data_IF_434212800613
#
_entry.id   IF_434212800613
#
_cell.length_a   1.000
_cell.length_b   1.000
_cell.length_c   1.000
_cell.angle_alpha   90.00
_cell.angle_beta   90.00
_cell.angle_gamma   90.00
#
_symmetry.space_group_name_H-M   'P 1'
#
loop_
_entity.id
_entity.type
_entity.pdbx_description
1 polymer ?
#
# COMPACT_ATOMS: atom_id res chain seq x y z
N UNK A 1 -38.54 14.50 23.51
CA UNK A 1 -37.56 13.74 23.19
C UNK A 1 -37.91 12.40 22.91
N UNK A 2 -39.42 12.46 23.09
CA UNK A 2 -40.39 11.35 22.34
C UNK A 2 -40.30 11.31 20.66
N UNK A 3 -40.03 12.52 20.09
CA UNK A 3 -40.43 12.86 18.78
C UNK A 3 -38.63 11.78 18.20
N UNK A 4 -37.54 11.68 18.83
CA UNK A 4 -36.47 10.83 18.06
C UNK A 4 -36.72 9.43 18.39
N UNK A 5 -37.12 8.88 19.63
CA UNK A 5 -37.47 7.80 19.99
C UNK A 5 -38.60 6.81 18.93
N UNK A 6 -39.35 7.71 18.45
CA UNK A 6 -40.70 7.87 17.08
C UNK A 6 -39.68 7.42 15.88
N UNK A 7 -38.82 8.38 15.65
CA UNK A 7 -38.26 8.09 14.66
C UNK A 7 -37.00 7.13 14.69
N UNK A 8 -36.38 6.10 15.62
CA UNK A 8 -35.49 5.68 15.49
C UNK A 8 -36.45 3.66 15.30
N UNK A 9 -37.61 4.04 15.97
CA UNK A 9 -38.37 2.60 15.56
C UNK A 9 -38.54 2.64 14.39
N UNK A 10 -39.41 3.70 13.66
CA UNK A 10 -39.64 3.86 12.42
C UNK A 10 -38.50 3.35 11.27
N UNK A 11 -37.14 4.17 11.61
CA UNK A 11 -35.98 3.29 11.00
C UNK A 11 -35.81 2.00 11.73
N UNK A 12 -36.62 1.46 12.55
CA UNK A 12 -36.21 -0.03 12.82
C UNK A 12 -37.01 -1.03 12.25
N UNK A 13 -38.40 -0.84 11.91
CA UNK A 13 -39.29 -1.25 11.66
C UNK A 13 -39.09 -1.13 9.53
N UNK A 14 -38.27 -0.40 9.17
CA UNK A 14 -37.76 -0.20 7.95
C UNK A 14 -36.72 -1.37 7.32
N UNK A 15 -36.08 -1.61 8.35
CA UNK A 15 -35.13 -2.26 7.74
C UNK A 15 -35.54 -4.04 8.43
N UNK A 16 -35.89 -3.94 9.42
CA UNK A 16 -36.75 -5.52 9.62
C UNK A 16 -38.17 -5.73 8.33
N UNK A 17 -38.23 -4.47 7.76
CA UNK A 17 -38.92 -5.03 6.24
C UNK A 17 -38.32 -5.22 5.05
N UNK A 18 -36.51 -5.25 5.41
CA UNK A 18 -35.69 -5.33 4.07
C UNK A 18 -35.47 -4.14 3.37
N UNK A 19 -36.38 -2.92 3.80
CA UNK A 19 -35.93 -1.82 2.17
C UNK A 19 -34.88 -1.24 3.21
N UNK A 20 -34.41 -0.96 4.47
CA UNK A 20 -33.27 -0.25 4.63
C UNK A 20 -32.25 -1.50 4.76
N UNK A 21 -30.91 -1.30 3.90
CA UNK A 21 -29.76 -2.30 4.64
C UNK A 21 -29.35 -1.58 6.29
N UNK A 22 -28.69 -2.88 6.44
CA UNK A 22 -27.88 -2.72 8.11
C UNK A 22 -27.29 -1.29 8.29
N UNK A 23 -26.54 -0.48 7.26
CA UNK A 23 -25.43 0.01 7.25
C UNK A 23 -26.11 1.67 6.89
N UNK A 24 -27.34 1.72 5.89
CA UNK A 24 -28.32 2.51 6.31
C UNK A 24 -29.13 3.28 7.35
N UNK A 25 -29.18 2.02 8.24
CA UNK A 25 -29.91 1.73 9.82
C UNK A 25 -28.94 2.68 10.26
N UNK A 26 -27.70 2.46 10.76
CA UNK A 26 -27.02 2.65 11.46
C UNK A 26 -26.55 4.30 11.19
N UNK A 27 -26.30 4.70 10.19
CA UNK A 27 -26.23 6.20 9.68
C UNK A 27 -26.91 7.11 9.58
N UNK A 28 -28.58 6.85 9.75
CA UNK A 28 -29.69 7.43 9.94
C UNK A 28 -29.84 7.17 11.34
N UNK A 29 -29.49 6.29 12.07
CA UNK A 29 -29.29 6.50 13.32
C UNK A 29 -28.80 7.26 14.28
N UNK A 30 -27.22 7.42 13.41
CA UNK A 30 -26.33 8.17 14.20
C UNK A 30 -26.43 9.57 14.18
N UNK A 31 -27.20 9.92 12.68
CA UNK A 31 -27.85 11.40 12.92
C UNK A 31 -28.75 11.61 13.64
N UNK A 32 -29.63 10.82 14.35
CA UNK A 32 -30.84 11.37 15.19
C UNK A 32 -30.19 11.65 16.71
N UNK A 33 -29.30 10.55 16.92
CA UNK A 33 -28.46 10.35 18.07
C UNK A 33 -27.64 11.94 18.67
N UNK A 34 -27.37 12.94 17.45
CA UNK A 34 -26.75 14.09 17.51
C UNK A 34 -25.01 13.55 17.53
N UNK A 35 -24.60 13.12 16.53
CA UNK A 35 -23.27 13.12 16.28
C UNK A 35 -22.40 13.97 16.28
N UNK A 36 -21.54 14.32 16.56
CA UNK A 36 -20.69 15.40 17.44
C UNK A 36 -20.54 16.60 15.99
N UNK A 37 -20.86 17.86 17.12
CA UNK A 37 -21.41 19.13 15.62
C UNK A 37 -20.34 19.20 14.67
N UNK A 38 -20.93 19.31 13.62
CA UNK A 38 -20.70 19.64 12.52
C UNK A 38 -19.99 20.61 12.21
N UNK A 39 -18.34 20.94 12.87
CA UNK A 39 -17.57 22.32 12.17
C UNK A 39 -17.74 22.23 10.48
N UNK A 40 -17.89 23.84 10.19
CA UNK A 40 -18.07 24.35 9.01
C UNK A 40 -16.14 24.36 9.08
N UNK A 41 -15.77 23.20 8.12
CA UNK A 41 -14.58 23.73 7.66
C UNK A 41 -14.45 23.51 6.40
N UNK A 42 -13.34 24.77 5.83
CA UNK A 42 -13.14 25.22 4.41
C UNK A 42 -13.29 23.64 3.78
N UNK A 43 -13.55 24.12 2.15
CA UNK A 43 -14.02 23.09 0.92
C UNK A 43 -13.03 22.43 0.26
N UNK A 44 -11.70 22.10 1.01
CA UNK A 44 -10.54 21.41 0.40
C UNK A 44 -9.97 20.57 0.87
N UNK A 45 -10.44 19.47 2.32
CA UNK A 45 -10.24 18.10 2.42
C UNK A 45 -11.68 16.90 2.21
N UNK A 46 -11.16 15.85 1.79
CA UNK A 46 -11.97 14.84 1.65
C UNK A 46 -11.17 14.14 2.29
N UNK A 47 -11.47 13.55 3.41
CA UNK A 47 -10.36 12.37 4.00
C UNK A 47 -11.51 10.92 3.25
N UNK A 48 -11.14 9.88 2.48
CA UNK A 48 -11.39 8.72 2.12
C UNK A 48 -10.79 7.85 3.27
N UNK A 49 -11.44 7.60 4.22
CA UNK A 49 -11.50 6.35 5.40
C UNK A 49 -12.31 5.55 5.23
N UNK A 50 -11.33 4.22 4.66
CA UNK A 50 -12.01 2.91 4.47
C UNK A 50 -11.62 1.91 4.22
N UNK A 51 -10.35 1.57 5.08
CA UNK A 51 -10.21 -0.01 4.59
C UNK A 51 -9.72 -0.49 6.24
N UNK A 52 -10.33 -1.18 7.12
CA UNK A 52 -10.50 -2.13 7.66
C UNK A 52 -8.99 -3.07 8.00
N UNK A 53 -9.20 -2.73 9.70
CA UNK A 53 -8.16 -3.34 10.16
C UNK A 53 -8.28 -4.72 10.10
N UNK A 54 -7.57 -5.52 9.61
CA UNK A 54 -7.06 -7.11 9.10
C UNK A 54 -5.63 -7.20 10.33
N UNK A 55 -6.17 -8.13 11.39
CA UNK A 55 -5.32 -9.04 12.26
C UNK A 55 -4.14 -8.99 12.27
N UNK A 56 -3.16 -8.22 12.43
CA UNK A 56 -1.05 -8.65 12.65
C UNK A 56 -1.23 -9.43 13.61
N UNK A 57 -1.67 -11.06 13.42
CA UNK A 57 -1.36 -11.89 14.38
C UNK A 57 0.43 -12.08 14.12
N UNK A 58 1.34 -11.76 15.05
CA UNK A 58 2.91 -11.03 15.50
C UNK A 58 2.70 -12.69 15.22
N UNK A 59 3.49 -13.16 14.31
CA UNK A 59 4.62 -14.65 14.71
C UNK A 59 5.43 -13.98 15.31
N UNK A 60 5.86 -14.54 16.69
CA UNK A 60 6.68 -14.71 17.47
C UNK A 60 7.73 -15.57 16.53
N UNK A 61 8.56 -15.15 16.24
CA UNK A 61 9.40 -16.13 14.97
C UNK A 61 10.96 -16.23 16.60
N UNK A 62 10.70 -17.38 16.78
CA UNK A 62 11.97 -17.56 17.61
C UNK A 62 13.45 -17.77 16.97
N UNK A 63 14.09 -17.02 17.13
CA UNK A 63 15.63 -17.08 16.90
C UNK A 63 16.15 -17.87 16.50
N UNK A 64 16.61 -18.82 15.87
CA UNK A 64 18.20 -19.39 15.79
C UNK A 64 19.31 -18.74 15.93
N UNK A 65 19.95 -19.04 16.62
CA UNK A 65 21.56 -17.98 16.77
C UNK A 65 22.62 -18.94 15.99
N UNK A 66 23.19 -18.38 15.23
CA UNK A 66 24.27 -18.22 14.06
C UNK A 66 25.04 -17.54 13.94
N UNK A 67 26.20 -17.24 15.07
CA UNK A 67 26.98 -16.22 15.09
C UNK A 67 27.80 -16.41 13.52
N UNK A 68 28.79 -15.22 13.21
CA UNK A 68 30.39 -15.61 12.95
C UNK A 68 30.22 -13.79 12.37
N UNK A 69 31.51 -13.41 13.30
CA UNK A 69 31.98 -12.13 12.90
C UNK A 69 33.29 -11.96 12.22
N UNK A 70 32.89 -10.67 11.30
CA UNK A 70 34.25 -10.21 10.65
C UNK A 70 34.55 -8.86 10.15
N UNK A 71 34.63 -7.89 10.81
CA UNK A 71 34.74 -6.64 10.59
C UNK A 71 35.67 -6.10 8.51
N UNK A 72 35.12 -5.66 8.20
CA UNK A 72 36.15 -4.88 7.66
C UNK A 72 35.35 -2.94 7.96
N UNK A 73 36.51 -1.93 7.95
CA UNK A 73 36.63 -0.58 8.07
C UNK A 73 36.20 -0.14 6.50
N UNK A 74 35.29 0.01 5.79
CA UNK A 74 34.93 0.87 4.69
C UNK A 74 34.35 2.55 4.40
N UNK A 75 34.86 2.98 3.72
CA UNK A 75 34.62 4.25 3.05
C UNK A 75 33.38 4.61 2.73
N UNK A 76 33.25 5.91 3.16
CA UNK A 76 31.85 7.21 2.96
C UNK A 76 31.03 6.84 1.46
N UNK A 77 30.39 6.24 1.39
CA UNK A 77 29.45 6.00 0.02
C UNK A 77 29.29 4.82 -1.01
N UNK A 78 29.42 3.92 -0.12
CA UNK A 78 29.02 2.55 -0.63
C UNK A 78 27.83 1.77 -0.27
N UNK A 79 26.76 1.69 -0.63
CA UNK A 79 25.99 0.96 0.60
C UNK A 79 26.29 -0.27 0.92
N UNK A 80 26.30 -0.08 2.24
CA UNK A 80 26.81 -0.91 2.84
C UNK A 80 26.09 -2.55 2.34
N UNK A 81 26.29 -3.66 2.19
CA UNK A 81 25.60 -4.58 1.70
C UNK A 81 25.18 -5.67 2.63
N UNK A 82 23.49 -5.60 2.85
CA UNK A 82 23.06 -6.38 4.10
C UNK A 82 23.36 -7.96 3.87
N UNK A 83 23.82 -8.62 4.81
CA UNK A 83 24.45 -9.85 4.98
C UNK A 83 22.55 -10.46 5.21
N UNK A 84 22.34 -11.34 4.46
CA UNK A 84 20.92 -12.23 4.61
C UNK A 84 20.96 -12.89 5.74
N UNK A 85 19.96 -13.50 6.27
CA UNK A 85 20.21 -14.90 7.83
C UNK A 85 18.92 -14.85 7.65
N UNK A 86 19.10 -16.38 6.86
CA UNK A 86 18.83 -17.21 7.02
C UNK A 86 17.97 -17.24 5.67
N UNK A 87 16.72 -18.26 5.04
CA UNK A 87 16.37 -18.50 3.60
C UNK A 87 14.82 -17.90 4.03
N UNK A 88 13.99 -17.28 2.79
CA UNK A 88 12.70 -17.08 2.85
C UNK A 88 11.84 -17.66 3.20
N UNK A 89 10.63 -17.34 4.29
CA UNK A 89 9.76 -17.85 4.51
C UNK A 89 8.23 -17.78 3.64
N UNK A 90 8.03 -18.44 2.89
CA UNK A 90 6.95 -18.52 2.03
C UNK A 90 5.56 -18.83 2.83
N UNK A 91 4.53 -18.15 2.94
CA UNK A 91 3.09 -18.71 3.20
C UNK A 91 2.40 -17.89 2.15
N UNK A 92 0.96 -18.72 1.70
CA UNK A 92 -0.60 -18.85 1.26
C UNK A 92 -1.21 -18.49 2.48
N UNK A 93 -1.96 -17.14 2.83
CA UNK A 93 -3.41 -16.87 2.94
C UNK A 93 -4.74 -16.75 2.34
N UNK A 94 -5.56 -17.74 1.91
CA UNK A 94 -7.15 -16.80 1.88
C UNK A 94 -7.57 -16.43 3.04
N UNK A 95 -8.38 -15.35 2.73
CA UNK A 95 -9.36 -14.40 3.59
C UNK A 95 -10.88 -15.34 3.43
N UNK A 96 -11.45 -15.82 4.63
CA UNK A 96 -12.59 -16.79 4.27
C UNK A 96 -13.99 -15.95 3.79
N UNK A 97 -13.55 -14.36 3.99
CA UNK A 97 -14.36 -13.57 3.96
C UNK A 97 -14.82 -12.96 2.31
N UNK A 98 -13.56 -12.83 1.83
CA UNK A 98 -13.41 -11.82 0.71
C UNK A 98 -12.68 -12.88 -0.21
N UNK A 99 -12.30 -14.05 -0.03
CA UNK A 99 -11.74 -14.78 -0.85
C UNK A 99 -10.49 -14.12 -1.24
N UNK A 100 -10.24 -13.24 -1.14
CA UNK A 100 -8.53 -12.42 -1.11
C UNK A 100 -7.52 -13.28 -0.77
N UNK A 101 -6.70 -14.08 -2.02
CA UNK A 101 -5.88 -14.54 -1.44
C UNK A 101 -4.26 -13.54 -1.37
N UNK A 102 -3.43 -13.83 -0.85
CA UNK A 102 -2.08 -13.28 -0.36
C UNK A 102 -1.05 -13.80 -0.47
N UNK A 103 -0.01 -14.16 -1.01
CA UNK A 103 1.29 -14.16 -1.01
C UNK A 103 2.39 -14.04 -0.52
N UNK A 104 2.86 -14.11 0.54
CA UNK A 104 3.89 -13.35 1.83
C UNK A 104 5.08 -14.41 2.15
N UNK A 105 6.05 -13.31 1.67
CA UNK A 105 7.22 -13.89 2.07
C UNK A 105 8.27 -13.36 2.77
N UNK A 106 8.77 -13.46 3.93
CA UNK A 106 9.32 -12.92 4.86
C UNK A 106 10.89 -13.37 5.35
N UNK A 107 11.55 -12.70 6.00
CA UNK A 107 13.09 -12.86 5.82
C UNK A 107 13.68 -11.64 6.70
N UNK A 108 15.21 -12.10 8.02
CA UNK A 108 15.03 -10.65 8.71
C UNK A 108 16.92 -10.67 7.91
N UNK A 109 16.85 -9.35 7.70
CA UNK A 109 18.42 -9.04 7.57
C UNK A 109 19.35 -8.51 8.57
N UNK A 110 20.12 -8.44 8.43
CA UNK A 110 21.47 -7.80 9.49
C UNK A 110 22.19 -7.03 8.71
N UNK A 111 22.10 -5.68 9.24
CA UNK A 111 22.70 -4.72 8.94
C UNK A 111 23.42 -4.24 10.24
N UNK A 112 24.48 -3.28 9.77
CA UNK A 112 25.50 -3.20 11.06
C UNK A 112 25.11 -2.69 12.13
N UNK A 113 24.15 -1.92 12.63
CA UNK A 113 23.25 -1.51 13.68
C UNK A 113 21.79 -2.15 14.17
N UNK A 114 21.61 -2.75 13.27
CA UNK A 114 20.34 -3.08 13.26
C UNK A 114 19.63 -4.76 12.56
N UNK A 115 18.80 -5.47 13.04
CA UNK A 115 18.16 -6.13 12.19
C UNK A 115 16.77 -5.54 11.99
N UNK A 116 16.59 -6.11 10.48
CA UNK A 116 15.21 -5.40 9.71
C UNK A 116 14.23 -7.34 9.43
N UNK A 117 13.23 -7.04 11.06
CA UNK A 117 12.10 -8.21 9.93
C UNK A 117 11.62 -7.29 8.61
N UNK A 118 11.94 -7.93 7.29
CA UNK A 118 10.59 -8.40 6.03
C UNK A 118 9.90 -9.08 5.61
N UNK A 119 8.66 -8.18 5.13
CA UNK A 119 7.46 -8.95 4.90
C UNK A 119 7.36 -8.24 3.81
N UNK A 120 7.26 -8.98 2.85
CA UNK A 120 7.32 -8.78 1.06
C UNK A 120 5.25 -9.43 1.03
N UNK A 121 4.21 -9.01 0.66
CA UNK A 121 2.84 -9.58 -0.08
C UNK A 121 2.42 -9.15 -1.19
N UNK A 122 1.97 -9.97 -1.87
CA UNK A 122 1.03 -9.87 -2.94
C UNK A 122 -0.42 -10.46 -2.46
N UNK A 123 -1.45 -9.96 -2.81
CA UNK A 123 -2.81 -9.95 -2.89
C UNK A 123 -3.30 -10.10 -4.55
N UNK A 124 -4.37 -11.44 -4.49
CA UNK A 124 -4.81 -11.46 -5.73
C UNK A 124 -5.83 -9.93 -6.10
N UNK A 125 -5.60 -8.90 -5.56
CA UNK A 125 -6.36 -8.28 -6.15
C UNK A 125 -5.35 -7.54 -6.82
N UNK A 126 -3.85 -7.50 -6.79
CA UNK A 126 -2.73 -6.83 -7.24
C UNK A 126 -1.99 -5.40 -6.48
N UNK A 127 -2.32 -5.65 -5.07
CA UNK A 127 -1.75 -5.14 -3.99
C UNK A 127 -0.55 -5.70 -3.65
N UNK A 128 0.17 -4.96 -3.65
CA UNK A 128 1.93 -4.94 -2.94
C UNK A 128 1.97 -4.44 -2.13
N UNK A 129 2.56 -5.22 -0.97
CA UNK A 129 2.39 -4.37 0.80
C UNK A 129 4.27 -5.02 0.99
N UNK A 130 4.84 -3.83 1.47
CA UNK A 130 6.33 -3.96 1.71
C UNK A 130 6.41 -3.56 3.56
N UNK A 131 6.47 -4.26 4.69
CA UNK A 131 6.43 -4.45 5.60
C UNK A 131 7.65 -4.34 6.21
N UNK A 132 8.53 -3.38 7.01
CA UNK A 132 9.89 -3.25 7.45
C UNK A 132 9.33 -3.03 9.05
N UNK A 133 10.26 -3.98 10.32
CA UNK A 133 10.02 -3.58 10.80
C UNK A 133 11.61 -3.90 11.75
N UNK A 134 12.46 -2.51 12.48
CA UNK A 134 13.62 -2.42 13.19
C UNK A 134 13.83 -3.01 14.54
N UNK A 135 14.90 -3.21 14.73
CA UNK A 135 15.45 -4.05 15.81
C UNK A 135 16.48 -4.14 15.67
N UNK A 136 17.21 -3.83 17.28
CA UNK A 136 18.45 -4.45 18.02
C UNK A 136 19.18 -5.64 17.78
N UNK A 137 20.21 -5.34 18.10
CA UNK A 137 21.03 -7.03 18.15
C UNK A 137 20.37 -7.87 19.33
N UNK A 138 19.60 -7.14 20.36
CA UNK A 138 19.31 -8.13 21.58
C UNK A 138 17.57 -7.96 21.54
N UNK A 139 17.51 -7.77 19.98
CA UNK A 139 15.57 -7.68 19.55
C UNK A 139 14.68 -7.04 20.23
N UNK A 140 15.49 -5.67 20.77
CA UNK A 140 14.53 -4.43 20.87
C UNK A 140 14.40 -3.96 19.62
N UNK A 141 12.95 -3.27 20.45
CA UNK A 141 12.46 -2.07 19.07
C UNK A 141 13.61 -1.13 18.53
N UNK A 142 13.84 -0.98 17.72
CA UNK A 142 15.21 0.08 17.59
C UNK A 142 14.42 1.16 16.36
N UNK A 143 13.92 2.42 17.50
CA UNK A 143 13.23 3.40 16.42
C UNK A 143 13.83 4.34 15.32
N UNK A 144 12.86 4.79 13.89
CA UNK A 144 13.04 5.10 13.03
C UNK A 144 12.61 6.43 13.79
N UNK A 145 13.66 7.61 12.96
CA UNK A 145 13.21 8.41 13.23
C UNK A 145 12.15 9.18 12.56
N UNK A 146 11.19 10.07 13.66
CA UNK A 146 9.81 10.16 13.21
C UNK A 146 10.18 11.83 12.85
N UNK A 147 9.23 12.10 12.73
CA UNK A 147 8.59 13.91 13.18
C UNK A 147 6.85 13.90 13.79
N UNK A 148 6.41 15.04 13.50
CA UNK A 148 5.10 15.59 13.39
C UNK A 148 4.63 16.13 12.42
N UNK A 149 3.63 16.03 11.94
CA UNK A 149 3.22 16.67 10.66
C UNK A 149 2.48 17.69 10.77
N UNK A 150 2.06 18.69 9.83
CA UNK A 150 1.09 19.63 9.92
C UNK A 150 -0.03 19.06 10.50
N UNK A 151 -0.59 17.92 10.62
CA UNK A 151 -1.76 17.58 11.12
C UNK A 151 -1.45 17.30 12.77
N UNK A 152 -0.38 17.01 13.02
CA UNK A 152 -0.32 16.95 14.54
C UNK A 152 -0.28 15.48 14.61
N UNK A 153 -0.22 14.63 13.33
CA UNK A 153 -0.01 13.17 13.50
C UNK A 153 1.28 12.40 13.20
N UNK A 154 1.30 11.85 13.96
CA UNK A 154 3.25 11.15 14.22
C UNK A 154 3.48 10.87 12.98
N UNK A 155 4.88 10.64 12.51
CA UNK A 155 5.10 10.09 11.28
C UNK A 155 6.77 9.67 11.13
N UNK A 156 7.05 8.21 10.07
CA UNK A 156 8.24 8.05 10.23
C UNK A 156 8.51 7.93 9.02
N UNK A 157 10.12 9.03 8.69
CA UNK A 157 10.09 9.24 7.00
C UNK A 157 11.22 7.84 6.56
N UNK A 158 11.49 7.93 5.58
CA UNK A 158 11.96 6.69 5.49
C UNK A 158 12.27 6.82 3.33
N UNK A 159 13.56 6.03 3.04
CA UNK A 159 14.01 6.74 1.46
C UNK A 159 13.44 5.25 0.71
N UNK A 160 12.68 5.36 -0.52
CA UNK A 160 12.82 4.22 -1.57
C UNK A 160 13.37 4.39 -2.75
N UNK A 161 14.14 3.53 -3.10
CA UNK A 161 14.87 3.71 -4.73
C UNK A 161 14.18 2.50 -5.18
N UNK A 162 13.58 2.61 -6.47
CA UNK A 162 13.01 1.54 -7.02
C UNK A 162 14.36 0.88 -8.14
N UNK A 163 14.65 0.24 -8.50
CA UNK A 163 16.04 0.12 -9.97
C UNK A 163 16.70 1.23 -9.53
N UNK A 164 17.20 1.83 -10.41
CA UNK A 164 18.18 2.63 -11.08
C UNK A 164 17.35 4.50 -10.69
N UNK A 165 16.05 4.67 -10.17
CA UNK A 165 15.31 5.38 -10.38
C UNK A 165 16.63 6.44 -8.86
N UNK A 166 16.23 7.29 -8.89
CA UNK A 166 16.55 8.75 -7.68
C UNK A 166 15.79 8.26 -6.70
N UNK A 167 16.33 8.11 -5.26
CA UNK A 167 15.36 8.16 -4.12
C UNK A 167 14.14 8.89 -3.99
N UNK A 168 13.56 8.50 -3.57
CA UNK A 168 11.86 8.93 -3.15
C UNK A 168 12.18 8.91 -1.78
N UNK A 169 11.70 10.28 -1.02
CA UNK A 169 11.70 10.29 0.56
C UNK A 169 9.66 10.20 0.71
N UNK A 170 9.75 9.04 1.16
CA UNK A 170 8.39 8.96 1.56
C UNK A 170 8.24 8.91 3.39
N UNK A 171 6.71 9.08 3.67
CA UNK A 171 6.17 9.49 4.88
C UNK A 171 5.07 8.76 5.42
N UNK A 172 5.71 7.70 6.58
CA UNK A 172 4.70 6.79 6.80
C UNK A 172 3.97 7.13 8.17
N UNK A 173 2.69 7.72 7.77
CA UNK A 173 1.92 8.12 9.04
C UNK A 173 0.86 7.80 9.79
N UNK A 174 0.91 8.07 11.13
CA UNK A 174 0.37 7.43 12.48
C UNK A 174 0.69 5.65 12.40
N UNK A 175 2.05 5.92 12.76
CA UNK A 175 2.30 4.33 12.30
C UNK A 175 2.34 4.02 14.19
N UNK A 176 2.01 2.65 14.13
CA UNK A 176 1.27 1.60 15.55
C UNK A 176 2.84 1.90 16.24
N UNK A 177 3.53 2.14 15.71
CA UNK A 177 5.23 2.05 16.25
C UNK A 177 6.17 2.51 15.50
N UNK A 178 6.82 3.06 15.82
CA UNK A 178 7.90 4.18 15.50
C UNK A 178 9.25 3.39 14.38
N UNK A 179 8.99 2.07 15.06
CA UNK A 179 10.31 0.89 14.48
C UNK A 179 9.43 0.36 13.14
N UNK A 180 8.58 0.82 12.38
CA UNK A 180 7.64 0.20 11.49
C UNK A 180 7.60 0.88 10.62
N UNK A 181 8.00 0.42 9.73
CA UNK A 181 7.32 0.95 8.08
C UNK A 181 6.32 0.44 7.40
N UNK A 182 5.46 0.82 6.90
CA UNK A 182 4.62 -0.22 5.50
C UNK A 182 4.52 0.72 4.14
N UNK A 183 5.42 0.34 2.96
CA UNK A 183 5.07 0.63 2.13
C UNK A 183 3.84 -0.53 0.96
N UNK A 184 2.86 0.58 0.82
CA UNK A 184 1.48 -0.30 -0.08
C UNK A 184 1.47 0.37 -1.06
N UNK A 185 1.07 -0.33 -2.17
CA UNK A 185 0.95 0.25 -3.40
C UNK A 185 -0.61 0.39 -3.26
N UNK A 186 -1.18 1.28 -3.88
CA UNK A 186 -2.89 1.30 -4.47
C UNK A 186 -3.40 0.26 -4.52
N UNK A 187 -4.68 0.01 -4.09
CA UNK A 187 -5.49 -0.79 -5.38
C UNK A 187 -5.61 -0.65 -6.23
N UNK A 188 -5.35 -1.03 -7.65
CA UNK A 188 -6.18 -1.40 -9.05
C UNK A 188 -6.95 -0.18 -9.32
N UNK A 189 -8.05 -0.87 -8.76
CA UNK A 189 -9.61 -0.64 -8.54
C UNK A 189 -10.06 0.86 -7.85
N UNK A 190 -9.18 1.12 -6.43
CA UNK A 190 -9.17 2.21 -6.08
C UNK A 190 -8.69 3.53 -6.47
N UNK A 191 -7.58 3.31 -7.43
CA UNK A 191 -7.14 4.32 -8.19
C UNK A 191 -7.53 4.83 -8.89
N UNK A 192 -9.39 5.19 -9.61
CA UNK A 192 -10.02 5.89 -10.41
C UNK A 192 -9.88 7.06 -10.10
N UNK A 193 -8.91 7.98 -9.08
CA UNK A 193 -8.62 9.16 -9.58
C UNK A 193 -7.00 9.31 -9.30
N UNK A 194 -6.40 8.78 -8.50
CA UNK A 194 -4.91 9.29 -7.88
C UNK A 194 -4.56 8.77 -9.24
N UNK A 195 -4.18 7.66 -10.30
CA UNK A 195 -3.98 7.25 -11.34
C UNK A 195 -3.62 8.42 -12.63
N UNK A 196 -4.59 9.62 -12.11
CA UNK A 196 -4.84 10.99 -13.03
C UNK A 196 -3.71 11.59 -12.71
N UNK A 197 -2.96 11.89 -11.18
CA UNK A 197 -2.07 12.77 -11.28
C UNK A 197 -0.63 11.99 -11.45
N UNK A 198 -0.49 10.81 -12.36
CA UNK A 198 0.63 10.37 -12.64
C UNK A 198 1.83 10.03 -11.73
N UNK A 199 1.41 10.14 -10.05
CA UNK A 199 2.72 9.91 -8.84
C UNK A 199 2.69 8.58 -8.10
N UNK A 200 1.15 7.75 -8.66
CA UNK A 200 1.34 6.75 -7.81
C UNK A 200 0.66 5.54 -8.48
N UNK A 201 0.85 5.68 -10.10
CA UNK A 201 0.87 4.48 -11.12
C UNK A 201 1.95 3.83 -11.33
N UNK A 202 3.36 5.35 -11.15
CA UNK A 202 4.71 4.97 -11.41
C UNK A 202 5.39 4.22 -10.33
N UNK A 203 4.83 4.42 -8.94
CA UNK A 203 5.64 3.77 -7.80
C UNK A 203 5.03 1.99 -7.85
N UNK A 204 4.09 1.56 -8.13
CA UNK A 204 3.40 0.66 -7.75
C UNK A 204 3.81 -0.61 -9.45
N UNK A 205 3.51 -0.28 -10.73
CA UNK A 205 4.24 -0.46 -11.77
C UNK A 205 5.44 -0.85 -11.62
N UNK A 206 6.26 -0.03 -10.93
CA UNK A 206 7.49 -0.18 -11.14
C UNK A 206 8.02 -0.85 -10.13
N UNK A 207 7.54 -0.85 -8.51
CA UNK A 207 7.57 -2.16 -7.60
C UNK A 207 7.40 -3.64 -8.00
N UNK A 208 6.80 -3.83 -9.27
CA UNK A 208 6.09 -5.02 -9.65
C UNK A 208 7.27 -5.73 -10.60
N UNK A 209 7.97 -4.54 -11.43
CA UNK A 209 9.01 -5.07 -12.46
C UNK A 209 10.44 -4.76 -12.18
N UNK A 210 10.43 -4.21 -10.78
CA UNK A 210 11.99 -3.98 -10.51
C UNK A 210 12.62 -4.97 -10.27
N UNK A 211 14.04 -5.05 -10.65
CA UNK A 211 14.94 -6.08 -10.09
C UNK A 211 15.23 -5.82 -8.46
N UNK A 212 15.02 -4.50 -8.30
CA UNK A 212 16.26 -4.38 -7.21
C UNK A 212 15.10 -3.05 -6.58
N UNK A 213 14.82 -3.10 -5.29
CA UNK A 213 14.52 -1.74 -4.44
C UNK A 213 15.54 -1.76 -3.12
N UNK A 214 15.45 -0.47 -2.73
CA UNK A 214 16.89 -0.31 -1.67
C UNK A 214 15.55 0.60 -1.00
N UNK A 215 15.73 0.33 0.52
CA UNK A 215 14.96 1.14 1.85
C UNK A 215 16.04 1.72 2.32
N UNK A 216 16.21 3.12 2.33
CA UNK A 216 16.92 4.60 3.49
C UNK A 216 16.01 4.02 4.39
N UNK A 217 16.52 3.27 5.56
CA UNK A 217 15.52 3.48 7.14
C UNK A 217 16.93 4.81 7.67
N UNK A 218 15.97 5.74 8.16
CA UNK A 218 17.11 6.39 9.01
C UNK A 218 16.38 6.05 10.83
N UNK A 219 17.33 5.37 11.25
CA UNK A 219 17.21 5.28 12.50
C UNK A 219 17.71 6.32 13.41
N UNK A 220 17.02 6.46 14.54
CA UNK A 220 17.83 7.60 15.59
C UNK A 220 19.33 7.27 16.17
N UNK A 221 20.01 6.63 15.79
CA UNK A 221 21.22 6.94 15.75
C UNK A 221 22.18 6.06 14.48
N UNK A 222 21.49 5.86 13.37
CA UNK A 222 22.19 5.49 12.26
C UNK A 222 21.19 5.69 10.79
N UNK A 223 21.66 6.02 9.94
CA UNK A 223 21.34 5.83 8.47
C UNK A 223 21.76 4.34 8.76
N UNK A 224 21.21 3.47 7.42
CA UNK A 224 20.86 2.29 6.77
C UNK A 224 20.03 2.24 5.92
N UNK A 225 21.04 1.53 4.82
CA UNK A 225 20.60 0.99 3.37
C UNK A 225 19.71 -0.67 4.03
N UNK A 226 19.12 -0.86 3.36
CA UNK A 226 18.50 -2.15 2.88
C UNK A 226 18.23 -2.51 1.17
N UNK A 227 18.72 -3.40 0.88
CA UNK A 227 18.75 -3.58 -0.68
C UNK A 227 18.04 -4.95 -0.76
N UNK A 228 17.01 -5.22 -1.53
CA UNK A 228 15.97 -5.94 -1.83
C UNK A 228 15.89 -6.81 -2.78
N UNK A 229 16.81 -8.10 -3.30
CA UNK A 229 16.52 -8.47 -4.79
C UNK A 229 15.71 -9.14 -4.95
N UNK A 230 15.00 -8.46 -5.92
CA UNK A 230 13.63 -9.04 -6.07
C UNK A 230 13.21 -9.98 -7.37
N UNK A 231 14.55 -10.24 -7.88
CA UNK A 231 14.90 -11.62 -8.67
C UNK A 231 14.73 -12.91 -7.84
N UNK A 232 15.28 -12.96 -6.37
CA UNK A 232 15.64 -13.77 -5.47
C UNK A 232 14.29 -14.93 -6.09
N UNK A 233 14.69 -16.10 -6.08
CA UNK A 233 12.90 -16.82 -6.36
C UNK A 233 11.88 -16.71 -5.49
N UNK A 234 12.29 -16.32 -4.24
CA UNK A 234 10.80 -16.53 -2.99
C UNK A 234 10.11 -15.37 -3.11
N UNK A 235 11.27 -14.28 -3.62
CA UNK A 235 10.43 -12.77 -3.67
C UNK A 235 9.80 -12.98 -5.15
N UNK A 236 10.16 -12.97 -5.89
CA UNK A 236 9.98 -13.26 -7.60
C UNK A 236 8.27 -14.26 -7.53
N UNK A 237 8.51 -15.52 -6.98
CA UNK A 237 7.27 -15.95 -6.60
C UNK A 237 6.12 -15.27 -5.81
N UNK A 238 6.67 -14.76 -5.07
CA UNK A 238 5.69 -14.18 -3.68
C UNK A 238 4.80 -12.64 -5.05
N UNK A 239 5.71 -12.30 -5.42
CA UNK A 239 5.54 -10.97 -6.54
C UNK A 239 4.22 -11.25 -7.77
N UNK A 240 4.69 -12.54 -8.21
CA UNK A 240 4.65 -12.83 -9.51
C UNK A 240 2.82 -12.80 -9.82
N UNK A 241 1.84 -13.35 -8.71
CA UNK A 241 0.46 -12.93 -9.18
C UNK A 241 0.19 -11.87 -9.71
N UNK A 242 1.19 -10.64 -8.87
CA UNK A 242 0.82 -9.36 -8.69
C UNK A 242 1.12 -8.67 -10.32
N UNK A 243 2.61 -9.20 -10.86
CA UNK A 243 3.22 -9.06 -11.82
C UNK A 243 2.17 -9.43 -13.17
N UNK A 244 1.56 -10.73 -13.11
CA UNK A 244 1.10 -11.49 -14.19
C UNK A 244 -0.63 -10.20 -14.18
N UNK A 245 -0.89 -10.24 -13.37
CA UNK A 245 -2.58 -9.24 -13.33
C UNK A 245 -2.20 -8.12 -13.76
N UNK A 246 -1.04 -7.36 -13.82
CA UNK A 246 -0.93 -6.27 -14.12
C UNK A 246 -0.35 -6.33 -15.49
N UNK A 247 -0.18 -6.88 -15.97
CA UNK A 247 0.59 -7.17 -17.02
C UNK A 247 -0.92 -7.36 -18.20
N UNK A 248 -1.65 -8.35 -17.27
CA UNK A 248 -3.00 -8.29 -17.78
C UNK A 248 -3.52 -7.11 -18.10
N UNK A 249 -3.60 -6.28 -16.92
CA UNK A 249 -4.64 -4.88 -16.86
C UNK A 249 -3.87 -3.83 -17.64
N UNK A 250 -2.59 -3.34 -17.88
CA UNK A 250 -2.32 -2.92 -18.79
C UNK A 250 -2.46 -3.06 -20.08
N UNK A 251 -2.09 -4.63 -21.13
CA UNK A 251 -3.06 -5.01 -21.97
C UNK A 251 -4.05 -5.12 -22.30
N UNK A 252 -5.29 -5.16 -21.47
CA UNK A 252 -6.40 -4.61 -21.58
C UNK A 252 -6.91 -3.34 -21.84
N UNK A 253 -6.09 -2.40 -21.04
CA UNK A 253 -6.40 -0.95 -20.89
C UNK A 253 -6.07 -0.28 -22.41
N UNK A 254 -4.27 -0.91 -23.18
CA UNK A 254 -4.21 -0.37 -24.19
C UNK A 254 -4.97 -1.05 -25.68
N UNK A 255 -5.51 -2.29 -25.44
CA UNK A 255 -6.52 -2.53 -26.87
C UNK A 255 -7.77 -1.68 -26.64
N UNK A 256 -8.23 -1.14 -24.95
CA UNK A 256 -10.05 -0.08 -24.75
C UNK A 256 -9.01 1.00 -25.64
N UNK A 257 -7.78 1.27 -25.55
CA UNK A 257 -7.16 2.90 -26.09
C UNK A 257 -7.33 2.82 -27.45
N UNK A 258 -6.67 1.72 -28.25
CA UNK A 258 -6.48 1.60 -29.44
C UNK A 258 -8.11 1.79 -29.92
N UNK A 259 -9.20 0.91 -29.49
CA UNK A 259 -10.39 0.69 -29.66
C UNK A 259 -11.50 2.15 -29.58
N UNK A 260 -10.99 3.00 -28.89
CA UNK A 260 -11.54 4.11 -28.33
C UNK A 260 -11.23 5.25 -29.31
N UNK A 261 -9.82 5.00 -29.62
CA UNK A 261 -9.09 5.88 -30.81
C UNK A 261 -9.39 5.50 -32.58
N UNK A 262 -9.68 3.91 -32.83
CA UNK A 262 -10.81 3.86 -34.06
C UNK A 262 -11.68 4.31 -34.20
N UNK A 263 -12.31 4.41 -32.72
CA UNK A 263 -14.15 4.85 -32.78
C UNK A 263 -14.19 6.09 -33.34
N UNK A 264 -13.42 7.22 -32.58
CA UNK A 264 -13.09 8.25 -32.51
C UNK A 264 -12.60 9.01 -34.29
N UNK A 265 -11.58 8.03 -34.60
CA UNK A 265 -11.66 8.35 -35.85
C UNK A 265 -12.62 8.04 -36.88
N UNK A 266 -13.28 7.14 -36.92
CA UNK A 266 -14.69 6.33 -37.83
C UNK A 266 -15.29 7.73 -37.52
N UNK A 267 -15.83 8.25 -36.53
CA UNK A 267 -16.29 9.38 -36.14
C UNK A 267 -16.20 11.01 -37.01
N UNK A 268 -14.79 10.91 -36.97
CA UNK A 268 -14.12 12.29 -37.49
C UNK A 268 -14.49 11.60 -39.15
N UNK A 269 -13.96 10.85 -39.59
CA UNK A 269 -14.40 10.47 -40.98
C UNK A 269 -15.74 10.70 -41.56
N UNK A 270 -16.87 10.18 -40.90
CA UNK A 270 -18.30 10.46 -41.09
C UNK A 270 -18.61 11.87 -40.66
N UNK A 271 -17.61 12.38 -40.37
CA UNK A 271 -18.42 14.17 -39.94
C UNK A 271 -17.59 14.75 -40.95
N UNK A 272 -16.78 14.49 -41.54
CA UNK A 272 -16.29 14.87 -42.43
C UNK A 272 -17.08 14.97 -44.09
N UNK A 273 -17.66 13.74 -44.32
CA UNK A 273 -18.53 13.38 -45.58
C UNK A 273 -19.76 13.89 -45.15
N UNK A 274 -20.76 14.43 -43.81
CA UNK A 274 -21.77 14.63 -43.80
C UNK A 274 -21.48 16.26 -44.29
N UNK A 275 -20.33 16.60 -43.90
CA UNK A 275 -19.69 18.45 -44.28
C UNK A 275 -19.55 18.92 -45.65
N UNK A 276 -19.39 17.85 -46.41
CA UNK A 276 -18.95 17.99 -47.67
C UNK A 276 -20.21 17.96 -48.77
N UNK A 277 -21.45 17.11 -47.94
CA UNK A 277 -22.74 16.97 -49.17
C UNK A 277 -23.80 18.00 -49.10
N UNK A 278 -23.46 18.85 -47.65
CA UNK A 278 -24.58 20.30 -47.84
C UNK A 278 -24.02 20.96 -48.53
N UNK A 279 -22.80 21.07 -49.46
CA UNK A 279 -21.84 22.29 -50.17
C UNK A 279 -22.81 22.21 -51.90
N UNK A 280 -23.52 21.41 -52.00
CA UNK A 280 -24.00 21.32 -53.59
C UNK A 280 -25.11 21.92 -53.23
#
# INVERSE_FOLDING_TARGET
MSDRLDEIERLQALRDRGILSDQEFERAKGGLLGGPPKRKLPAWIVPTSGVLGMVLAIFVIKPLVGGSVSDPMAAPNQPVQSSPVGTWQISTKTDPMTDVTSTIAAKNFELPTAIIDVTISCSSTGQIVYQLASFDRERKPLEMRGGINDNMSPYVAYEVRVGEAAPTREVFSNPPYNNFISLETPDPEAMGIAAALGSARTTSDALSTAERVTFGLHLVHSDEALVLDQTAPSVASTLKPCVDLRSKQISEAEERARADENEQAARRSKALRSTSGNAM
#
